data_IF_066934635582
#
_entry.id   IF_066934635582
#
_cell.length_a   1.000
_cell.length_b   1.000
_cell.length_c   1.000
_cell.angle_alpha   90.00
_cell.angle_beta   90.00
_cell.angle_gamma   90.00
#
_symmetry.space_group_name_H-M   'P 1'
#
loop_
_entity.id
_entity.type
_entity.pdbx_description
1 polymer ?
#
# COMPACT_ATOMS: atom_id res chain seq x y z
N UNK A 1 21.21 12.07 0.26
CA UNK A 1 19.76 12.72 0.84
C UNK A 1 18.99 13.07 -0.69
N UNK A 2 17.98 12.33 -1.39
CA UNK A 2 16.96 13.33 -2.44
C UNK A 2 17.05 15.01 -2.23
N UNK A 3 17.58 16.19 -2.78
CA UNK A 3 17.06 17.09 -3.10
C UNK A 3 15.51 17.66 -2.70
N UNK A 4 15.45 18.25 -1.56
CA UNK A 4 14.28 19.23 -1.06
C UNK A 4 13.40 19.89 -2.52
N UNK A 5 12.15 18.70 -2.50
CA UNK A 5 11.17 19.88 -3.78
C UNK A 5 10.98 21.59 -3.13
N UNK A 6 12.17 21.90 -3.82
CA UNK A 6 11.45 23.94 -4.01
C UNK A 6 10.77 23.77 -5.34
N UNK A 7 9.56 24.67 -4.92
CA UNK A 7 8.33 24.96 -5.64
C UNK A 7 7.33 25.37 -5.48
N UNK A 8 6.27 26.23 -5.49
CA UNK A 8 5.35 26.78 -5.22
C UNK A 8 4.13 26.29 -6.03
N UNK A 9 3.03 26.67 -5.51
CA UNK A 9 2.00 25.98 -5.43
C UNK A 9 1.38 25.32 -7.27
N UNK A 10 1.83 26.04 -8.02
CA UNK A 10 1.30 25.72 -9.63
C UNK A 10 2.86 25.23 -10.58
N UNK A 11 3.87 25.16 -9.51
CA UNK A 11 5.09 24.37 -10.63
C UNK A 11 4.67 23.08 -9.93
N UNK A 12 4.48 22.18 -11.07
CA UNK A 12 3.78 20.69 -10.95
C UNK A 12 5.62 20.02 -11.33
N UNK A 13 6.62 20.37 -10.15
CA UNK A 13 8.03 19.46 -10.23
C UNK A 13 7.91 18.00 -9.63
N UNK A 14 7.10 17.04 -10.50
CA UNK A 14 6.76 15.85 -9.80
C UNK A 14 7.87 15.02 -10.38
N UNK A 15 9.12 15.22 -9.52
CA UNK A 15 10.49 14.15 -9.81
C UNK A 15 9.68 13.10 -10.35
N UNK A 16 10.15 11.94 -11.11
CA UNK A 16 10.08 10.43 -11.02
C UNK A 16 10.59 9.55 -9.91
N UNK A 17 10.23 10.62 -8.71
CA UNK A 17 10.35 9.50 -8.06
C UNK A 17 9.53 8.49 -8.00
N UNK A 18 9.10 7.03 -7.96
CA UNK A 18 8.63 6.14 -7.60
C UNK A 18 7.88 6.27 -6.72
N UNK A 19 6.13 6.17 -6.95
CA UNK A 19 5.11 6.86 -5.75
C UNK A 19 4.93 5.81 -5.02
N UNK A 20 4.82 5.63 -4.01
CA UNK A 20 4.67 4.45 -2.41
C UNK A 20 3.38 4.29 -3.05
N UNK A 21 3.29 2.55 -2.62
CA UNK A 21 2.15 1.73 -2.49
C UNK A 21 0.80 2.56 -2.02
N UNK A 22 -0.51 2.58 -2.67
CA UNK A 22 -1.45 3.39 -2.52
C UNK A 22 -1.96 2.44 -1.17
N UNK A 23 -1.88 0.82 -1.93
CA UNK A 23 -3.01 0.31 -0.78
C UNK A 23 -1.86 -1.01 -0.09
N UNK A 24 -2.70 -1.64 0.84
CA UNK A 24 -1.74 -3.00 1.69
C UNK A 24 -1.59 -4.08 0.65
N UNK A 25 -2.28 -3.93 -0.39
CA UNK A 25 -2.37 -5.13 -1.55
C UNK A 25 -1.45 -4.74 -2.73
N UNK A 26 -0.72 -3.54 -3.36
CA UNK A 26 0.15 -3.15 -3.91
C UNK A 26 1.52 -2.99 -3.01
N UNK A 27 1.52 -3.07 -1.49
CA UNK A 27 2.52 -3.37 -1.51
C UNK A 27 2.72 -4.37 -0.74
N UNK A 28 2.18 -5.21 -0.77
CA UNK A 28 2.64 -6.70 -0.51
C UNK A 28 2.91 -7.17 -1.65
N UNK A 29 2.33 -7.38 -2.80
CA UNK A 29 2.90 -7.65 -3.84
C UNK A 29 4.20 -6.75 -4.11
N UNK A 30 4.61 -5.83 -4.06
CA UNK A 30 6.00 -5.05 -4.59
C UNK A 30 6.72 -5.58 -3.03
N UNK A 31 6.87 -6.30 -2.04
CA UNK A 31 7.47 -6.20 -0.83
C UNK A 31 7.84 -8.00 -0.99
N UNK A 32 6.80 -8.40 -1.85
CA UNK A 32 6.94 -10.08 -2.19
C UNK A 32 7.80 -10.50 -3.36
N UNK A 33 8.36 -9.45 -4.12
CA UNK A 33 9.04 -9.26 -5.18
C UNK A 33 10.48 -8.60 -4.97
N UNK A 34 10.95 -7.64 -3.34
CA UNK A 34 11.82 -6.98 -4.00
C UNK A 34 12.44 -7.91 -3.48
N UNK A 35 13.76 -7.91 -4.21
CA UNK A 35 15.21 -8.81 -3.84
C UNK A 35 15.91 -8.44 -2.16
N UNK A 36 15.47 -6.70 -2.03
CA UNK A 36 16.36 -6.66 -0.76
C UNK A 36 15.83 -6.87 0.01
N UNK A 37 14.13 -7.31 0.34
CA UNK A 37 13.25 -7.95 0.73
C UNK A 37 13.76 -9.01 1.31
N UNK A 38 14.19 -9.92 0.25
CA UNK A 38 14.93 -11.11 0.57
C UNK A 38 16.29 -11.39 1.46
N UNK A 39 16.78 -10.66 1.03
CA UNK A 39 18.25 -10.38 1.54
C UNK A 39 18.64 -10.02 2.47
N UNK A 40 17.25 -8.82 3.38
CA UNK A 40 17.61 -8.79 4.41
C UNK A 40 16.76 -9.59 5.28
N UNK A 41 15.50 -10.11 5.00
CA UNK A 41 15.02 -11.12 6.16
C UNK A 41 14.87 -12.41 5.51
N UNK A 42 15.16 -12.74 4.28
CA UNK A 42 15.23 -14.21 3.84
C UNK A 42 13.68 -14.50 2.66
N UNK A 43 14.39 -15.77 2.23
CA UNK A 43 13.02 -15.73 1.34
C UNK A 43 11.74 -16.62 2.62
N UNK A 44 12.02 -17.39 3.37
CA UNK A 44 10.80 -18.00 4.23
C UNK A 44 10.16 -17.11 5.00
N UNK A 45 10.92 -15.64 5.36
CA UNK A 45 10.50 -15.06 5.92
C UNK A 45 9.47 -13.87 5.23
N UNK A 46 9.83 -13.59 3.97
CA UNK A 46 9.46 -12.62 2.76
C UNK A 46 7.83 -13.24 2.47
N UNK A 47 7.85 -14.66 1.76
CA UNK A 47 6.47 -15.44 1.58
C UNK A 47 5.36 -15.79 2.86
N UNK A 48 6.00 -16.10 3.84
CA UNK A 48 5.16 -15.76 5.12
C UNK A 48 4.34 -14.74 5.76
N UNK A 49 4.93 -13.83 5.51
CA UNK A 49 4.85 -12.18 5.66
C UNK A 49 3.54 -11.43 4.33
N UNK A 50 4.53 -12.11 3.26
CA UNK A 50 3.72 -11.62 2.44
C UNK A 50 2.08 -12.49 2.42
N UNK A 51 2.14 -13.73 2.55
CA UNK A 51 0.77 -14.69 2.68
C UNK A 51 0.04 -14.19 3.85
N UNK A 52 0.61 -13.39 4.88
CA UNK A 52 -0.46 -12.69 5.90
C UNK A 52 -1.14 -11.75 5.89
N UNK A 53 -0.01 -10.82 4.76
CA UNK A 53 -0.89 -9.65 4.21
C UNK A 53 -1.85 -10.06 3.02
N UNK A 54 -1.79 -10.56 2.50
CA UNK A 54 -2.82 -11.34 1.25
C UNK A 54 -4.16 -11.43 1.87
N UNK A 55 -3.95 -12.56 3.06
CA UNK A 55 -5.10 -12.55 3.98
C UNK A 55 -5.40 -11.80 4.61
N UNK A 56 -4.91 -10.76 4.95
CA UNK A 56 -5.96 -9.55 5.60
C UNK A 56 -6.79 -8.32 4.54
N UNK A 57 -5.74 -8.20 3.60
CA UNK A 57 -6.72 -7.75 2.93
C UNK A 57 -8.06 -8.00 2.09
N UNK A 58 -7.87 -9.58 1.58
CA UNK A 58 -9.10 -10.46 1.61
C UNK A 58 -10.25 -9.73 2.62
N UNK A 59 -9.56 -10.60 3.56
CA UNK A 59 -10.65 -10.48 4.88
C UNK A 59 -11.26 -9.24 4.76
N UNK A 60 -10.13 -7.85 4.79
CA UNK A 60 -11.24 -6.53 4.61
C UNK A 60 -12.09 -6.18 3.58
N UNK A 61 -12.27 -7.11 2.33
CA UNK A 61 -12.94 -6.86 1.25
C UNK A 61 -14.21 -7.45 1.36
N UNK A 62 -14.15 -8.57 2.37
CA UNK A 62 -15.58 -9.56 2.91
C UNK A 62 -16.32 -8.93 4.15
N UNK A 63 -15.69 -7.16 4.37
CA UNK A 63 -16.30 -6.81 5.51
C UNK A 63 -17.02 -5.56 5.08
N UNK A 64 -18.24 -5.40 5.85
CA UNK A 64 -19.16 -4.51 5.16
C UNK A 64 -18.76 -3.67 6.75
N UNK A 65 -18.05 -2.44 6.40
CA UNK A 65 -18.09 -1.05 7.94
C UNK A 65 -19.28 -0.57 7.75
N UNK A 66 -18.84 -0.14 9.25
CA UNK A 66 -20.22 0.66 10.06
C UNK A 66 -20.16 2.30 9.30
N UNK A 67 -19.59 2.62 8.76
CA UNK A 67 -19.38 3.80 8.13
C UNK A 67 -20.22 3.27 6.45
N UNK A 68 -19.65 2.42 5.94
CA UNK A 68 -20.22 2.09 4.71
C UNK A 68 -21.94 1.68 4.99
N UNK A 69 -21.87 1.51 6.05
CA UNK A 69 -23.81 1.58 6.59
C UNK A 69 -24.08 2.22 6.79
N UNK A 70 -23.96 3.21 7.21
CA UNK A 70 -23.85 4.52 7.81
C UNK A 70 -24.57 5.87 6.61
N UNK A 71 -23.84 6.01 5.51
CA UNK A 71 -23.48 6.35 3.79
C UNK A 71 -24.83 5.95 3.37
N UNK A 72 -24.95 4.50 3.38
CA UNK A 72 -25.73 4.11 2.43
C UNK A 72 -27.45 4.11 2.64
N UNK A 73 -27.34 3.86 4.28
CA UNK A 73 -28.77 3.58 4.68
C UNK A 73 -29.42 5.02 5.18
N UNK A 74 -28.62 6.04 4.90
CA UNK A 74 -29.12 7.32 5.10
C UNK A 74 -29.20 8.26 4.01
N UNK A 75 -29.16 7.12 2.97
CA UNK A 75 -29.57 7.90 1.45
C UNK A 75 -31.23 7.61 1.42
N UNK A 76 -32.07 7.75 1.26
CA UNK A 76 -33.14 8.03 1.43
C UNK A 76 -33.72 9.12 1.23
#
# INVERSE_FOLDING_TARGET
>A
MPASIVGGASEKTCHTSARLPQSLSEATYRFARSPVARDVFGDRFVEAFSCSRRWEWESVQHRVTDFERQRYFEIT
#
